data_IF_122815674461
#
_entry.id   IF_122815674461
#
_cell.length_a   1.000
_cell.length_b   1.000
_cell.length_c   1.000
_cell.angle_alpha   90.00
_cell.angle_beta   90.00
_cell.angle_gamma   90.00
#
_symmetry.space_group_name_H-M   'P 1'
#
loop_
_entity.id
_entity.type
_entity.pdbx_description
1 polymer ?
#
# COMPACT_ATOMS: atom_id res chain seq x y z
N UNK A 1 13.99 -49.56 -11.93
CA UNK A 1 13.54 -48.90 -13.51
C UNK A 1 12.55 -47.87 -13.02
N UNK A 2 11.13 -48.42 -12.96
CA UNK A 2 10.14 -47.72 -12.36
C UNK A 2 9.85 -46.24 -10.98
N UNK A 3 10.20 -47.06 -10.19
CA UNK A 3 10.54 -45.91 -9.14
C UNK A 3 11.50 -44.74 -9.35
N UNK A 4 12.69 -44.75 -10.20
CA UNK A 4 13.47 -43.61 -10.99
C UNK A 4 12.90 -42.88 -11.79
N UNK A 5 11.78 -43.14 -12.94
CA UNK A 5 10.28 -42.57 -13.14
C UNK A 5 9.50 -41.78 -12.30
N UNK A 6 9.02 -42.24 -11.65
CA UNK A 6 8.02 -41.64 -10.57
C UNK A 6 9.02 -41.02 -10.21
N UNK A 7 10.41 -40.82 -9.42
CA UNK A 7 10.64 -39.60 -8.67
C UNK A 7 11.31 -38.45 -9.44
N UNK A 8 11.26 -38.82 -10.68
CA UNK A 8 11.88 -37.93 -11.68
C UNK A 8 10.53 -37.24 -12.24
N UNK A 9 9.23 -37.64 -12.48
CA UNK A 9 7.69 -37.26 -12.77
C UNK A 9 7.17 -36.13 -11.30
N UNK A 10 8.15 -36.63 -10.25
CA UNK A 10 7.16 -35.67 -9.01
C UNK A 10 8.77 -34.41 -8.68
N UNK A 11 9.44 -34.55 -9.55
CA UNK A 11 10.51 -33.58 -9.45
C UNK A 11 10.53 -32.29 -10.43
N UNK A 12 9.95 -33.10 -11.54
CA UNK A 12 9.29 -32.00 -12.43
C UNK A 12 7.86 -31.74 -12.16
N UNK A 13 6.54 -31.90 -11.69
CA UNK A 13 5.81 -31.13 -11.02
C UNK A 13 6.37 -30.44 -10.34
N UNK A 14 6.83 -30.92 -9.05
CA UNK A 14 7.34 -29.04 -8.51
C UNK A 14 7.92 -28.17 -9.17
N UNK A 15 8.89 -28.45 -9.95
CA UNK A 15 9.19 -27.15 -10.64
C UNK A 15 8.57 -26.55 -11.20
N UNK A 16 7.09 -27.21 -11.93
CA UNK A 16 5.93 -26.90 -12.77
C UNK A 16 5.24 -25.64 -11.68
N UNK A 17 5.00 -26.45 -10.79
CA UNK A 17 4.00 -25.63 -9.47
C UNK A 17 4.95 -24.74 -9.22
N UNK A 18 6.21 -24.52 -8.77
CA UNK A 18 7.45 -23.25 -8.08
C UNK A 18 6.69 -22.67 -9.55
N UNK A 19 6.69 -22.63 -10.71
CA UNK A 19 6.79 -21.82 -11.68
C UNK A 19 5.70 -20.77 -11.98
N UNK A 20 4.24 -21.60 -11.70
CA UNK A 20 2.97 -21.42 -11.92
C UNK A 20 2.59 -20.48 -10.51
N UNK A 21 3.06 -20.80 -9.31
CA UNK A 21 3.61 -19.87 -8.00
C UNK A 21 3.77 -18.78 -8.18
N UNK A 22 4.87 -18.71 -9.02
CA UNK A 22 6.08 -17.19 -9.08
C UNK A 22 5.26 -16.46 -9.88
N UNK A 23 4.61 -17.07 -11.01
CA UNK A 23 4.09 -15.95 -12.06
C UNK A 23 3.02 -15.83 -11.57
N UNK A 24 1.83 -16.29 -11.19
CA UNK A 24 0.36 -16.41 -10.69
C UNK A 24 0.54 -15.29 -9.95
N UNK A 25 1.50 -15.75 -8.51
CA UNK A 25 1.35 -14.86 -7.35
C UNK A 25 2.55 -13.53 -7.11
N UNK A 26 3.11 -13.43 -8.26
CA UNK A 26 4.67 -12.61 -7.99
C UNK A 26 5.20 -13.05 -6.78
N UNK A 27 4.96 -14.34 -6.87
CA UNK A 27 6.15 -14.63 -5.15
C UNK A 27 7.50 -14.69 -5.24
N UNK A 28 8.03 -13.52 -4.31
CA UNK A 28 9.17 -13.67 -4.08
C UNK A 28 9.95 -14.00 -2.71
N UNK A 29 10.13 -15.20 -3.14
CA UNK A 29 10.82 -15.87 -1.52
C UNK A 29 11.46 -14.61 -0.23
N UNK A 30 12.20 -13.73 -1.18
CA UNK A 30 12.62 -12.71 -0.33
C UNK A 30 11.45 -12.07 0.44
N UNK A 31 10.51 -11.40 -0.42
CA UNK A 31 9.10 -10.52 0.42
C UNK A 31 8.61 -11.89 1.50
N UNK A 32 8.91 -13.31 0.74
CA UNK A 32 8.25 -13.96 2.43
C UNK A 32 9.12 -13.65 3.33
N UNK A 33 10.31 -14.01 3.30
CA UNK A 33 11.36 -13.90 4.08
C UNK A 33 11.06 -12.38 5.19
N UNK A 34 11.34 -11.48 4.50
CA UNK A 34 11.37 -10.09 4.88
C UNK A 34 9.87 -9.60 5.42
N UNK A 35 9.04 -10.36 5.58
CA UNK A 35 7.70 -10.43 6.31
C UNK A 35 7.71 -11.04 7.47
N UNK A 36 7.92 -11.70 7.69
CA UNK A 36 8.45 -12.98 8.93
C UNK A 36 8.27 -11.91 9.99
N UNK A 37 7.65 -11.48 11.20
CA UNK A 37 7.43 -10.62 12.47
C UNK A 37 6.76 -9.71 12.11
N UNK A 38 6.33 -9.18 10.88
CA UNK A 38 6.17 -7.89 10.21
C UNK A 38 4.29 -7.89 10.57
N UNK A 39 3.82 -6.95 11.22
CA UNK A 39 2.08 -6.54 10.94
C UNK A 39 1.39 -7.03 9.90
N UNK A 40 0.00 -6.87 9.56
CA UNK A 40 -0.44 -7.38 8.53
C UNK A 40 -0.20 -5.81 7.51
N UNK A 41 -0.36 -4.68 8.51
CA UNK A 41 -0.63 -3.85 7.74
C UNK A 41 1.41 -3.20 6.60
N UNK A 42 2.11 -3.79 7.54
CA UNK A 42 3.52 -3.58 7.03
C UNK A 42 3.41 -4.46 6.02
N UNK A 43 3.16 -5.79 5.96
CA UNK A 43 3.40 -6.92 5.25
C UNK A 43 2.61 -6.20 3.62
N UNK A 44 1.38 -5.81 3.68
CA UNK A 44 0.59 -5.35 2.85
C UNK A 44 1.50 -4.24 2.18
N UNK A 45 1.97 -3.18 2.88
CA UNK A 45 2.62 -2.09 2.31
C UNK A 45 3.98 -2.16 1.74
N UNK A 46 4.74 -3.85 2.08
CA UNK A 46 5.68 -4.07 1.35
C UNK A 46 5.13 -4.49 -0.49
N UNK A 47 4.51 -4.41 -0.96
CA UNK A 47 3.85 -4.66 -1.99
C UNK A 47 3.27 -3.64 -3.11
N UNK A 48 3.24 -2.36 -1.90
CA UNK A 48 2.84 -0.87 -2.47
C UNK A 48 3.24 0.26 -2.03
N UNK A 49 3.89 0.92 -2.34
CA UNK A 49 5.03 2.29 -2.12
C UNK A 49 4.32 2.08 -0.60
N UNK A 50 5.23 1.25 0.15
CA UNK A 50 5.56 1.42 1.65
C UNK A 50 5.91 2.88 1.71
N UNK A 51 6.61 3.43 1.19
CA UNK A 51 7.16 5.02 1.65
C UNK A 51 6.56 6.10 1.88
N UNK A 52 4.94 5.89 1.37
CA UNK A 52 4.00 7.15 1.49
C UNK A 52 2.89 6.63 2.57
N UNK A 53 2.26 5.23 2.10
CA UNK A 53 1.32 4.67 2.86
C UNK A 53 0.87 4.30 4.50
N UNK A 54 2.27 4.03 4.72
CA UNK A 54 2.87 3.41 6.33
C UNK A 54 3.02 4.82 6.87
N UNK A 55 3.52 5.78 6.58
CA UNK A 55 3.93 7.02 7.13
C UNK A 55 2.59 7.71 7.06
N UNK A 56 1.56 8.02 6.38
CA UNK A 56 0.55 8.46 6.55
C UNK A 56 -0.47 8.21 7.39
N UNK A 57 -0.75 6.48 7.12
CA UNK A 57 -1.65 5.70 8.59
C UNK A 57 -1.30 5.98 9.89
N UNK A 58 0.34 5.72 9.77
CA UNK A 58 0.97 6.10 11.16
C UNK A 58 0.39 7.86 11.61
N UNK A 59 0.58 8.65 10.66
CA UNK A 59 0.46 9.88 11.59
C UNK A 59 -1.23 10.03 11.60
N UNK A 60 -2.17 9.11 10.87
CA UNK A 60 -3.31 9.75 11.09
C UNK A 60 -3.93 9.28 12.18
N UNK A 61 -3.49 8.10 12.45
CA UNK A 61 -3.42 7.23 14.01
C UNK A 61 -3.02 8.01 15.23
N UNK A 62 -2.09 8.60 14.90
CA UNK A 62 -0.80 9.13 16.45
C UNK A 62 -2.10 10.61 16.22
N UNK A 63 -2.38 11.36 15.14
CA UNK A 63 -3.61 12.44 15.64
C UNK A 63 -4.90 12.00 15.37
N UNK A 64 -5.41 10.73 15.44
CA UNK A 64 -6.54 10.53 15.78
C UNK A 64 -7.40 11.24 14.85
N UNK A 65 -6.76 11.11 13.21
CA UNK A 65 -7.95 11.50 12.16
C UNK A 65 -8.67 10.33 11.98
N UNK A 66 -10.06 10.98 11.85
CA UNK A 66 -10.94 10.00 11.54
C UNK A 66 -11.30 9.96 9.94
N UNK A 67 -10.89 11.02 9.92
CA UNK A 67 -11.94 11.26 8.35
C UNK A 67 -10.70 12.06 7.57
N UNK A 68 -10.71 11.73 6.23
CA UNK A 68 -9.47 12.64 5.20
C UNK A 68 -10.32 12.86 3.47
N UNK A 69 -9.82 13.88 2.90
CA UNK A 69 -10.03 13.41 1.62
C UNK A 69 -9.22 14.07 0.56
N UNK A 70 -9.56 13.70 -0.45
CA UNK A 70 -8.02 13.41 -1.68
C UNK A 70 -8.24 15.16 -2.37
N UNK A 71 -7.42 15.40 -2.97
CA UNK A 71 -7.80 17.04 -3.45
C UNK A 71 -8.45 16.72 -4.95
N UNK A 72 -9.11 16.93 -5.50
CA UNK A 72 -10.02 17.12 -6.46
C UNK A 72 -9.28 16.00 -8.21
N UNK A 73 -8.14 16.91 -7.98
CA UNK A 73 -7.56 16.39 -9.20
C UNK A 73 -6.95 14.44 -9.31
N UNK A 74 -6.88 14.05 -7.61
CA UNK A 74 -6.21 13.08 -7.47
C UNK A 74 -7.16 12.06 -7.72
N UNK A 75 -8.44 12.33 -7.74
CA UNK A 75 -9.70 11.27 -7.71
C UNK A 75 -9.78 11.29 -9.13
N UNK A 76 -9.24 11.60 -10.38
CA UNK A 76 -9.70 11.89 -12.07
C UNK A 76 -8.68 10.74 -12.46
N UNK A 77 -7.87 10.28 -11.88
CA UNK A 77 -6.62 9.23 -11.83
C UNK A 77 -6.04 8.15 -11.10
N UNK A 78 -7.13 7.56 -10.71
CA UNK A 78 -7.00 6.39 -9.41
C UNK A 78 -6.06 5.59 -10.13
N UNK A 79 -4.62 6.15 -9.54
CA UNK A 79 -3.78 4.58 -9.42
C UNK A 79 -3.69 4.23 -8.33
N UNK A 80 -2.78 2.95 -8.52
CA UNK A 80 -3.19 1.88 -7.30
C UNK A 80 -2.61 2.11 -5.97
N UNK A 81 -2.03 3.49 -5.79
CA UNK A 81 -1.84 4.40 -4.38
C UNK A 81 -2.45 4.58 -3.97
N UNK A 82 -3.62 5.49 -4.46
CA UNK A 82 -4.70 6.02 -3.52
C UNK A 82 -6.10 4.71 -3.23
N UNK A 83 -6.06 3.88 -4.18
CA UNK A 83 -6.42 2.76 -3.50
C UNK A 83 -5.87 2.16 -2.00
N UNK A 84 -4.83 1.97 -2.46
CA UNK A 84 -3.47 1.61 -1.08
C UNK A 84 -3.99 2.71 -0.35
N UNK A 85 -4.15 4.09 -0.50
CA UNK A 85 -4.27 4.96 0.83
C UNK A 85 -5.43 4.36 1.50
N UNK A 86 -6.47 4.36 0.03
CA UNK A 86 -7.97 3.99 1.19
C UNK A 86 -8.09 2.81 1.85
N UNK A 87 -6.99 1.89 1.74
CA UNK A 87 -7.63 0.12 1.85
C UNK A 87 -6.64 0.22 3.32
N UNK A 88 -5.37 0.49 3.62
CA UNK A 88 -4.14 0.90 4.38
C UNK A 88 -4.84 1.50 5.69
N UNK A 89 -5.54 2.72 5.38
CA UNK A 89 -6.14 3.73 6.60
C UNK A 89 -6.95 3.38 7.33
N UNK A 90 -7.96 2.44 6.60
CA UNK A 90 -8.98 1.74 7.52
C UNK A 90 -8.79 1.59 8.89
N UNK A 91 -9.56 1.70 9.93
CA UNK A 91 -10.98 2.26 9.91
C UNK A 91 -11.11 3.98 9.45
N UNK A 92 -10.42 4.51 9.21
CA UNK A 92 -10.21 5.83 8.99
C UNK A 92 -10.97 6.28 7.33
N UNK A 93 -11.94 6.73 7.81
CA UNK A 93 -12.96 7.65 6.43
C UNK A 93 -12.72 8.47 5.41
N UNK A 94 -12.58 8.13 4.17
CA UNK A 94 -12.41 9.21 3.24
C UNK A 94 -13.87 9.93 2.82
N UNK A 95 -14.12 11.17 3.00
CA UNK A 95 -14.94 11.64 2.90
C UNK A 95 -14.78 13.43 2.39
N UNK A 96 -15.90 13.82 1.38
CA UNK A 96 -15.36 14.99 0.63
C UNK A 96 -15.37 16.17 1.42
N UNK A 97 -16.32 16.08 2.54
CA UNK A 97 -16.53 17.41 3.72
C UNK A 97 -15.08 17.51 4.67
N UNK A 98 -14.46 16.45 4.62
CA UNK A 98 -13.17 16.22 5.44
C UNK A 98 -12.54 17.37 5.44
N UNK A 99 -11.60 18.17 6.86
CA UNK A 99 -10.78 18.99 6.59
C UNK A 99 -9.19 18.87 6.28
N UNK A 100 -9.08 17.63 6.67
CA UNK A 100 -7.82 17.01 6.40
C UNK A 100 -8.03 16.40 4.96
N UNK A 101 -7.20 16.80 4.21
CA UNK A 101 -6.46 17.32 2.95
C UNK A 101 -5.30 16.31 2.45
N UNK A 102 -5.57 15.07 1.68
CA UNK A 102 -4.09 14.70 1.41
C UNK A 102 -4.05 15.18 -0.57
N UNK A 103 -2.91 15.53 -0.38
CA UNK A 103 -2.82 15.96 -1.95
C UNK A 103 -1.24 15.53 -2.22
N UNK A 104 -0.76 15.52 -3.47
CA UNK A 104 0.56 15.38 -3.95
C UNK A 104 1.27 16.50 -3.83
N UNK A 105 2.48 15.96 -3.52
CA UNK A 105 3.63 17.28 -3.12
C UNK A 105 4.01 18.13 -4.14
N UNK A 106 3.79 17.79 -5.70
CA UNK A 106 3.68 19.44 -6.56
C UNK A 106 2.40 19.41 -6.57
N UNK A 107 1.28 19.46 -5.85
CA UNK A 107 0.13 20.32 -5.95
C UNK A 107 0.06 21.71 -5.08
N UNK A 108 -0.86 22.55 -6.15
CA UNK A 108 -0.57 23.90 -5.00
C UNK A 108 -2.25 23.62 -4.49
N UNK A 109 -2.10 24.24 -3.41
CA UNK A 109 -2.59 23.94 -1.86
C UNK A 109 -3.38 25.21 -1.44
N UNK A 110 -4.88 25.10 -1.50
CA UNK A 110 -5.37 26.79 -0.94
C UNK A 110 -4.47 27.31 0.28
N UNK A 111 -4.37 28.77 0.31
CA UNK A 111 -3.73 28.95 1.23
C UNK A 111 -4.03 29.48 2.90
N UNK A 112 -5.23 28.63 2.84
CA UNK A 112 -5.99 28.47 4.30
C UNK A 112 -5.81 26.75 4.52
N UNK A 113 -5.13 26.14 4.31
CA UNK A 113 -4.61 24.79 4.53
C UNK A 113 -3.56 25.18 4.97
N UNK A 114 -2.70 24.41 6.35
CA UNK A 114 -1.93 24.31 6.86
C UNK A 114 -0.99 22.92 6.80
N UNK A 115 0.21 23.07 6.79
CA UNK A 115 0.82 21.75 6.24
C UNK A 115 1.02 20.87 7.63
N UNK A 116 0.53 19.23 7.94
CA UNK A 116 0.78 18.65 9.27
C UNK A 116 1.67 17.59 9.38
N UNK A 117 1.91 17.23 7.82
CA UNK A 117 2.75 15.87 7.36
C UNK A 117 3.40 15.87 5.92
N UNK A 118 4.93 15.83 6.01
CA UNK A 118 5.00 15.36 4.77
C UNK A 118 5.30 13.78 4.38
N UNK A 119 5.14 13.00 3.22
CA UNK A 119 6.03 11.96 2.76
C UNK A 119 6.71 12.26 1.14
N UNK A 120 7.10 11.24 0.86
CA UNK A 120 7.83 11.29 -0.40
C UNK A 120 7.06 11.73 -1.31
N UNK A 121 6.11 11.20 -1.36
CA UNK A 121 5.03 11.65 -2.81
C UNK A 121 3.63 12.81 -1.97
N UNK A 122 3.53 12.36 -0.58
CA UNK A 122 2.39 13.36 -0.46
C UNK A 122 2.14 14.42 0.35
N UNK A 123 1.45 15.05 1.18
CA UNK A 123 1.18 15.97 1.98
C UNK A 123 -0.13 16.18 2.56
N UNK A 124 -0.04 16.12 3.71
CA UNK A 124 -1.32 16.14 4.31
C UNK A 124 -1.31 17.74 5.17
N UNK A 125 -2.57 18.44 5.08
CA UNK A 125 -2.74 19.01 5.47
C UNK A 125 -4.29 18.95 6.15
N UNK A 126 -4.31 20.11 6.92
CA UNK A 126 -5.51 20.86 7.95
C UNK A 126 -6.31 22.00 7.20
N UNK A 127 -7.04 21.68 6.24
CA UNK A 127 -7.78 22.62 5.43
C UNK A 127 -9.29 23.28 6.20
N UNK A 128 -9.16 24.56 6.95
CA UNK A 128 -10.08 25.09 7.77
C UNK A 128 -11.23 25.64 6.79
#
# INVERSE_FOLDING_TARGET
>A
MKKKIIHLLFVLCLIKLYHIADRSLKFSPNILINSFGKSVAEKSSLNFTADDVLPIRNFFVSKNILEFKFKDGIMKNPDMTYQSIIEFTYPIKMKQYATILLSHNMDDVQSNCVLLHSTKNFNVHDCK
#
